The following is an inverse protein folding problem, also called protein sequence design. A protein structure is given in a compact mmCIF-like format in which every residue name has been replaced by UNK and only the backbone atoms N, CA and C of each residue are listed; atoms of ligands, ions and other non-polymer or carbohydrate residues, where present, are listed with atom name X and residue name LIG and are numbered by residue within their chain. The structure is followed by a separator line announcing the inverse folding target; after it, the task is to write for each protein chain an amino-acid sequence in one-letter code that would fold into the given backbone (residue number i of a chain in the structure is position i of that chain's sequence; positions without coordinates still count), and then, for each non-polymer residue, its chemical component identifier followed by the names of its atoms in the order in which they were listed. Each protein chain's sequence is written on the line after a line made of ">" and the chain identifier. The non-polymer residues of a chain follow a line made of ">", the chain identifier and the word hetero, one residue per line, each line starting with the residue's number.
data_IF_813842390368
#
_entry.id   IF_813842390368
#
_cell.length_a   1.000
_cell.length_b   1.000
_cell.length_c   1.000
_cell.angle_alpha   90.00
_cell.angle_beta   90.00
_cell.angle_gamma   90.00
#
_symmetry.space_group_name_H-M   'P 1'
#
loop_
_entity.id
_entity.type
_entity.pdbx_description
1 polymer ?
#
# COMPACT_ATOMS: atom_id res chain seq x y z
N UNK A 1 11.28 -20.18 8.57
CA UNK A 1 11.16 -19.01 8.94
C UNK A 1 10.47 -18.51 7.58
N UNK A 2 9.35 -18.13 7.74
CA UNK A 2 8.63 -18.02 6.65
C UNK A 2 7.93 -16.60 6.33
N UNK A 3 8.79 -15.97 5.52
CA UNK A 3 8.58 -14.84 5.06
C UNK A 3 7.32 -14.53 4.70
N UNK A 4 6.36 -13.14 5.09
CA UNK A 4 5.06 -13.28 5.00
C UNK A 4 4.64 -13.47 3.18
N UNK A 5 3.95 -14.35 2.27
CA UNK A 5 3.79 -14.03 1.45
C UNK A 5 2.72 -13.18 1.08
N UNK A 6 3.05 -11.89 0.69
CA UNK A 6 2.06 -10.35 0.60
C UNK A 6 1.32 -11.08 -0.52
N UNK A 7 1.53 -11.19 -1.95
CA UNK A 7 1.03 -12.04 -2.75
C UNK A 7 -0.82 -12.95 -2.09
N UNK A 8 -0.28 -14.12 -1.38
CA UNK A 8 -0.62 -14.93 -0.74
C UNK A 8 -1.85 -14.16 0.04
N UNK A 9 -2.00 -13.45 0.71
CA UNK A 9 -2.18 -12.11 2.36
C UNK A 9 -3.11 -11.51 1.21
N UNK A 10 -2.88 -10.51 0.02
CA UNK A 10 -3.41 -10.19 -0.68
C UNK A 10 -4.91 -10.54 -1.35
N UNK A 11 -4.30 -12.05 -1.80
CA UNK A 11 -5.36 -13.19 -2.20
C UNK A 11 -6.75 -12.98 -1.31
N UNK A 12 -6.29 -13.39 -0.04
CA UNK A 12 -6.99 -13.50 1.22
C UNK A 12 -7.85 -12.72 1.72
N UNK A 13 -6.95 -11.12 1.59
CA UNK A 13 -7.92 -10.24 1.85
C UNK A 13 -8.71 -9.80 0.76
N UNK A 14 -8.96 -10.24 -0.36
CA UNK A 14 -9.89 -10.21 -1.58
C UNK A 14 -11.21 -11.11 -1.20
N UNK A 15 -10.87 -12.28 -0.32
CA UNK A 15 -11.87 -13.39 -0.85
C UNK A 15 -12.32 -12.76 0.44
N UNK A 16 -12.06 -12.71 1.49
CA UNK A 16 -12.20 -12.06 3.23
C UNK A 16 -13.77 -10.87 2.84
N UNK A 17 -13.12 -10.31 2.04
CA UNK A 17 -14.00 -8.84 1.40
C UNK A 17 -15.26 -9.58 1.08
N UNK A 18 -15.32 -10.19 -0.04
CA UNK A 18 -16.45 -10.34 -0.87
C UNK A 18 -17.01 -11.59 0.79
N UNK A 19 -16.67 -12.12 1.27
CA UNK A 19 -17.40 -12.87 2.37
C UNK A 19 -17.71 -12.12 3.48
N UNK A 20 -17.38 -11.03 3.43
CA UNK A 20 -17.86 -9.85 4.66
C UNK A 20 -17.23 -10.86 6.03
N UNK A 21 -16.16 -11.15 6.15
CA UNK A 21 -15.31 -11.95 7.19
C UNK A 21 -13.89 -11.22 7.37
N UNK A 22 -13.81 -9.63 6.82
CA UNK A 22 -12.73 -9.11 7.36
C UNK A 22 -11.99 -9.27 8.88
N UNK A 23 -13.47 -8.98 9.74
CA UNK A 23 -13.05 -9.28 11.16
C UNK A 23 -12.26 -10.19 11.63
N UNK A 24 -12.63 -11.81 10.93
CA UNK A 24 -11.18 -12.76 11.37
C UNK A 24 -9.86 -12.51 10.35
N UNK A 25 -9.56 -12.29 9.77
CA UNK A 25 -8.20 -11.52 8.97
C UNK A 25 -7.85 -10.83 10.45
N UNK A 26 -6.38 -11.61 10.61
CA UNK A 26 -5.58 -10.85 11.58
C UNK A 26 -5.81 -11.00 13.18
N UNK A 27 -7.18 -11.75 13.51
CA UNK A 27 -7.04 -12.45 14.56
C UNK A 27 -5.72 -13.40 15.71
N UNK A 28 -5.18 -14.10 14.52
CA UNK A 28 -3.86 -14.71 15.06
C UNK A 28 -2.57 -14.40 14.69
N UNK A 29 -2.25 -13.17 13.93
CA UNK A 29 -1.44 -12.35 13.03
C UNK A 29 -0.42 -11.81 14.68
N UNK A 30 0.92 -12.71 14.73
CA UNK A 30 1.77 -12.76 15.52
C UNK A 30 2.44 -11.25 15.43
N UNK A 31 2.41 -10.21 16.42
CA UNK A 31 3.75 -8.88 16.26
C UNK A 31 4.61 -8.57 15.49
N UNK A 32 4.82 -7.81 14.39
CA UNK A 32 5.49 -7.89 13.48
C UNK A 32 6.55 -7.28 14.27
N UNK A 33 7.99 -8.21 14.08
CA UNK A 33 9.57 -7.47 14.29
C UNK A 33 9.52 -6.32 14.25
N UNK A 34 10.66 -5.19 14.15
CA UNK A 34 10.79 -4.10 13.56
C UNK A 34 11.13 -4.23 12.56
N UNK A 35 12.49 -5.13 12.14
CA UNK A 35 12.72 -5.22 10.36
C UNK A 35 11.50 -5.83 9.92
N UNK A 36 10.52 -6.26 10.30
CA UNK A 36 9.46 -7.05 9.36
C UNK A 36 8.39 -5.75 9.05
N UNK A 37 8.46 -5.16 9.69
CA UNK A 37 7.66 -3.83 9.88
C UNK A 37 7.96 -2.87 9.04
N UNK A 38 9.61 -2.27 8.81
CA UNK A 38 9.92 -1.19 7.95
C UNK A 38 9.50 -1.80 6.52
N UNK A 39 9.47 -2.69 6.04
CA UNK A 39 9.07 -2.75 4.33
C UNK A 39 7.43 -2.20 3.76
N UNK A 40 6.63 -2.46 4.85
CA UNK A 40 5.62 -1.36 5.29
C UNK A 40 5.57 -0.06 5.09
N UNK A 41 6.29 0.42 6.14
CA UNK A 41 7.14 1.94 5.91
C UNK A 41 7.07 2.59 5.11
N UNK A 42 8.01 1.68 4.63
CA UNK A 42 8.76 2.27 3.36
C UNK A 42 7.83 2.18 1.98
N UNK A 43 7.23 1.69 2.02
CA UNK A 43 6.00 1.52 0.94
C UNK A 43 5.36 2.28 1.24
N UNK A 44 4.86 2.53 2.21
CA UNK A 44 4.15 3.78 2.24
C UNK A 44 4.22 5.22 1.97
N UNK A 45 5.47 6.13 2.70
CA UNK A 45 6.14 6.80 2.63
C UNK A 45 6.46 7.06 1.02
N UNK A 46 7.08 6.09 0.06
CA UNK A 46 6.68 5.94 -1.06
C UNK A 46 5.83 6.11 -2.03
N UNK A 47 4.96 5.87 -1.87
CA UNK A 47 3.25 6.17 -2.26
C UNK A 47 3.13 7.45 -2.02
N UNK A 48 2.82 8.16 -0.59
CA UNK A 48 2.67 9.76 -0.58
C UNK A 48 3.68 10.14 -1.22
N UNK A 49 4.91 10.20 -1.64
CA UNK A 49 6.04 10.56 -2.08
C UNK A 49 5.73 10.76 -3.86
N UNK A 50 5.22 9.72 -4.14
CA UNK A 50 4.95 9.39 -5.65
C UNK A 50 4.25 10.38 -6.03
N UNK A 51 2.50 10.02 -5.39
CA UNK A 51 1.22 10.90 -5.39
C UNK A 51 1.83 12.36 -5.46
N UNK A 52 2.50 12.90 -4.80
CA UNK A 52 3.27 14.37 -4.69
C UNK A 52 3.77 14.79 -5.73
N UNK A 53 4.76 13.82 -6.48
CA UNK A 53 5.26 13.90 -7.28
C UNK A 53 4.34 13.59 -8.89
N UNK A 54 3.84 13.11 -8.78
CA UNK A 54 2.62 13.02 -10.21
C UNK A 54 1.68 14.06 -10.17
N UNK A 55 1.21 14.36 -8.86
CA UNK A 55 0.59 15.74 -9.34
C UNK A 55 1.02 16.82 -9.52
N UNK A 56 2.33 16.89 -9.04
CA UNK A 56 3.29 18.09 -9.71
C UNK A 56 3.46 18.03 -10.99
N UNK A 57 3.75 16.85 -11.50
CA UNK A 57 3.43 16.59 -13.24
C UNK A 57 2.60 16.86 -14.04
N UNK A 58 1.37 16.89 -13.18
CA UNK A 58 -0.16 17.06 -14.05
C UNK A 58 -0.03 18.73 -13.61
N UNK A 59 0.38 19.38 -12.44
CA UNK A 59 0.40 21.07 -12.99
C UNK A 59 1.56 21.15 -14.06
N UNK A 60 2.36 20.83 -13.94
CA UNK A 60 3.60 21.10 -14.76
C UNK A 60 2.92 21.34 -15.94
N UNK A 61 2.54 19.92 -16.57
CA UNK A 61 1.73 20.11 -17.55
C UNK A 61 0.79 21.18 -17.85
N UNK A 62 -0.13 21.50 -17.02
CA UNK A 62 -1.57 22.25 -17.12
C UNK A 62 -0.97 23.60 -17.49
N UNK A 63 -0.08 24.04 -16.72
CA UNK A 63 0.26 25.26 -16.79
C UNK A 63 1.36 25.77 -18.48
N UNK A 64 2.06 24.20 -18.74
CA UNK A 64 3.18 24.32 -20.12
C UNK A 64 2.12 24.21 -21.45
N UNK A 65 0.44 24.15 -20.92
CA UNK A 65 -0.75 24.15 -21.86
C UNK A 65 -1.01 25.63 -21.43
N UNK A 66 -1.69 26.37 -20.72
CA UNK A 66 -2.45 27.15 -20.62
C UNK A 66 -1.91 28.22 -20.62
N UNK A 67 -0.59 28.56 -20.65
CA UNK A 67 0.15 29.95 -20.92
C UNK A 67 1.06 30.07 -22.22
N UNK A 68 0.12 29.79 -22.98
CA UNK A 68 0.35 29.57 -24.52
C UNK A 68 -0.92 30.32 -25.43
#
# INVERSE_FOLDING_TARGET
>A
MSIVNFDEDVSKLGSAAKDGKLENLGQHQRPLTEVEAEPGRVMRELAEVKMERDLLKKFAMYFATESR
#
